data_IF_784452693855
#
_entry.id   IF_784452693855
#
_cell.length_a   1.000
_cell.length_b   1.000
_cell.length_c   1.000
_cell.angle_alpha   90.00
_cell.angle_beta   90.00
_cell.angle_gamma   90.00
#
_symmetry.space_group_name_H-M   'P 1'
#
loop_
_entity.id
_entity.type
_entity.pdbx_description
1 polymer ?
#
# COMPACT_ATOMS: atom_id res chain seq x y z
N UNK A 1 9.93 -9.37 -2.50
CA UNK A 1 8.36 -9.12 -2.69
C UNK A 1 7.85 -8.33 -3.94
N UNK A 2 6.63 -8.40 -4.21
CA UNK A 2 5.64 -7.84 -5.17
C UNK A 2 5.92 -6.69 -4.75
N UNK A 3 5.71 -5.76 -5.70
CA UNK A 3 5.59 -4.19 -5.83
C UNK A 3 4.46 -3.49 -6.28
N UNK A 4 3.32 -3.22 -5.42
CA UNK A 4 2.28 -2.27 -5.78
C UNK A 4 2.34 -0.81 -5.67
N UNK A 5 1.54 -0.21 -6.72
CA UNK A 5 1.94 1.53 -7.05
C UNK A 5 0.34 1.65 -6.53
N UNK A 6 0.11 2.94 -5.68
CA UNK A 6 -1.35 3.53 -5.41
C UNK A 6 -0.97 4.58 -5.63
N UNK A 7 -2.88 5.48 -5.40
CA UNK A 7 -2.65 6.55 -6.43
C UNK A 7 -2.17 7.20 -4.96
N UNK A 8 -2.01 8.43 -5.47
CA UNK A 8 -2.22 9.87 -4.17
C UNK A 8 -3.08 9.37 -3.11
N UNK A 9 -4.53 9.52 -3.46
CA UNK A 9 -5.29 9.18 -2.59
C UNK A 9 -5.12 7.69 -1.39
N UNK A 10 -5.01 6.58 -2.40
CA UNK A 10 -4.60 5.71 -1.81
C UNK A 10 -3.37 5.89 -0.60
N UNK A 11 -2.63 6.53 -0.96
CA UNK A 11 -1.64 6.43 -0.21
C UNK A 11 -2.30 7.41 0.62
N UNK A 12 -2.71 8.16 0.73
CA UNK A 12 -3.42 9.11 1.76
C UNK A 12 -4.19 8.39 3.09
N UNK A 13 -5.33 7.61 2.49
CA UNK A 13 -5.87 6.39 3.34
C UNK A 13 -4.85 5.27 4.03
N UNK A 14 -4.23 4.79 3.21
CA UNK A 14 -2.57 4.26 4.06
C UNK A 14 -1.95 4.42 5.31
N UNK A 15 -1.59 5.85 4.59
CA UNK A 15 -1.66 6.36 5.96
C UNK A 15 -1.76 7.02 7.16
N UNK A 16 -3.31 6.56 7.12
CA UNK A 16 -4.40 6.54 7.98
C UNK A 16 -4.21 5.41 8.33
N UNK A 17 -3.68 4.29 8.29
CA UNK A 17 -4.24 2.78 8.81
C UNK A 17 -5.20 2.08 8.03
N UNK A 18 -6.15 2.53 6.99
CA UNK A 18 -6.84 2.14 6.64
C UNK A 18 -6.06 1.18 5.18
N UNK A 19 -6.89 0.14 4.91
CA UNK A 19 -7.09 -0.56 3.94
C UNK A 19 -7.70 0.10 2.69
N UNK A 20 -6.88 -0.24 1.05
CA UNK A 20 -7.30 0.21 0.24
C UNK A 20 -7.12 -0.70 -0.97
N UNK A 21 -8.27 -0.65 -2.16
CA UNK A 21 -8.14 -1.41 -3.30
C UNK A 21 -6.96 -1.32 -4.22
N UNK A 22 -6.05 -2.09 -4.94
CA UNK A 22 -5.58 -1.65 -5.67
C UNK A 22 -5.66 -2.52 -6.89
N UNK A 23 -5.35 -1.74 -8.46
CA UNK A 23 -5.73 -3.21 -9.02
C UNK A 23 -4.41 -3.73 -9.63
N UNK A 24 -4.37 -4.72 -9.82
CA UNK A 24 -2.85 -5.51 -10.33
C UNK A 24 -2.63 -6.39 -9.07
N UNK A 25 -2.89 -5.97 -8.10
CA UNK A 25 -2.36 -6.55 -6.95
C UNK A 25 -2.34 -8.25 -6.91
N UNK A 26 -1.40 -8.78 -5.88
CA UNK A 26 -1.26 -9.94 -6.19
C UNK A 26 -2.32 -10.43 -5.09
N UNK A 27 -2.46 -11.83 -5.37
CA UNK A 27 -3.96 -12.54 -4.70
C UNK A 27 -4.06 -12.42 -2.73
N UNK A 28 -2.49 -12.97 -2.49
CA UNK A 28 -2.09 -12.71 -1.46
C UNK A 28 -0.74 -12.35 -1.20
N UNK A 29 -0.44 -12.29 0.12
CA UNK A 29 1.04 -12.19 0.89
C UNK A 29 1.53 -10.63 1.24
N UNK A 30 2.71 -10.51 1.25
CA UNK A 30 2.81 -9.38 1.80
C UNK A 30 3.62 -8.37 0.72
N UNK A 31 3.76 -7.11 0.35
CA UNK A 31 3.96 -6.37 -0.57
C UNK A 31 4.79 -5.77 -0.26
N UNK A 32 5.14 -4.65 -1.28
CA UNK A 32 5.78 -3.50 -1.25
C UNK A 32 4.95 -2.35 -1.91
N UNK A 33 4.82 -0.90 -1.41
CA UNK A 33 3.97 -0.30 -1.41
C UNK A 33 4.94 1.27 -1.78
N UNK A 34 4.03 1.62 -2.82
CA UNK A 34 4.80 3.03 -3.17
C UNK A 34 3.66 3.51 -4.39
N UNK A 35 4.06 5.00 -4.22
CA UNK A 35 2.50 5.68 -4.88
C UNK A 35 3.69 5.95 -6.10
N UNK A 36 2.27 5.86 -6.85
CA UNK A 36 2.58 5.88 -8.69
C UNK A 36 3.47 7.27 -9.07
N UNK A 37 4.16 7.21 -9.76
CA UNK A 37 5.27 8.38 -9.51
C UNK A 37 5.94 9.28 -8.34
N UNK A 38 5.83 8.31 -7.28
CA UNK A 38 6.24 8.82 -5.86
C UNK A 38 7.13 8.22 -5.30
N UNK A 39 7.02 8.28 -3.89
CA UNK A 39 8.45 7.35 -2.86
C UNK A 39 7.48 6.44 -2.62
N UNK A 40 8.53 5.74 -2.77
CA UNK A 40 8.45 4.40 -1.72
C UNK A 40 7.72 4.55 -0.20
N UNK A 41 6.36 3.65 0.03
CA UNK A 41 5.80 4.22 0.80
C UNK A 41 5.80 3.63 2.18
N UNK A 42 5.91 1.35 1.96
CA UNK A 42 6.62 1.19 3.26
C UNK A 42 6.27 -0.39 2.41
N UNK A 43 5.58 -1.38 3.67
CA UNK A 43 5.61 -2.45 3.68
C UNK A 43 3.87 -2.67 3.78
N UNK A 44 2.86 -3.38 2.93
CA UNK A 44 1.36 -4.18 3.31
C UNK A 44 1.32 -5.88 3.38
N UNK A 45 0.42 -5.67 3.49
CA UNK A 45 -0.68 -6.63 3.15
C UNK A 45 -1.60 -7.02 2.15
N UNK A 46 -1.67 -8.11 1.58
CA UNK A 46 -2.97 -8.18 0.88
C UNK A 46 -3.97 -9.12 1.58
N UNK A 47 -5.12 -8.88 1.65
CA UNK A 47 -6.16 -9.13 2.74
C UNK A 47 -6.86 -10.20 1.91
N UNK A 48 -7.89 -10.76 2.67
CA UNK A 48 -8.88 -11.69 1.62
C UNK A 48 -9.94 -11.06 0.65
N UNK A 49 -10.17 -10.24 0.94
CA UNK A 49 -10.69 -9.11 0.22
C UNK A 49 -10.05 -8.53 -1.17
N UNK A 50 -8.99 -8.97 -1.16
CA UNK A 50 -8.00 -7.88 -2.26
C UNK A 50 -7.77 -7.17 -1.66
N UNK A 51 -8.23 -6.32 -1.01
CA UNK A 51 -7.47 -4.89 -0.27
C UNK A 51 -5.86 -4.99 -0.01
N UNK A 52 -5.11 -3.89 0.25
CA UNK A 52 -3.83 -3.98 0.63
C UNK A 52 -3.81 -3.24 1.89
N UNK A 53 -3.86 -3.47 2.50
CA UNK A 53 -3.49 -2.86 4.29
C UNK A 53 -2.25 -2.93 4.40
N UNK A 54 -1.97 -1.49 4.93
CA UNK A 54 -0.39 -1.15 5.69
C UNK A 54 -0.30 -2.05 7.05
N UNK A 55 0.80 -2.55 6.89
CA UNK A 55 1.85 -3.29 7.95
C UNK A 55 2.45 -2.05 8.59
N UNK A 56 3.70 -1.94 7.97
CA UNK A 56 4.74 -0.73 8.04
C UNK A 56 4.70 0.40 7.26
N UNK A 57 4.40 1.61 7.33
CA UNK A 57 4.86 2.74 6.48
C UNK A 57 6.12 3.29 6.87
N UNK A 58 7.20 3.98 6.14
CA UNK A 58 7.94 4.54 6.61
C UNK A 58 7.38 6.59 6.02
N UNK A 59 6.77 6.66 7.19
CA UNK A 59 6.20 8.23 6.82
C UNK A 59 7.64 9.59 7.42
N UNK A 60 6.99 10.30 6.64
CA UNK A 60 8.18 11.73 7.22
C UNK A 60 6.99 12.11 7.86
N UNK A 61 7.67 12.25 9.56
CA UNK A 61 6.43 12.70 10.47
C UNK A 61 6.48 14.22 10.78
N UNK A 62 6.69 15.06 9.79
CA UNK A 62 7.20 16.59 10.19
C UNK A 62 6.54 17.46 8.78
#
# INVERSE_FOLDING_TARGET
>A
LARVEVSHSAAFYLKQGQAVLVRNAPLSGIVRIAEADGPFLGVGVILDDGRVAPKRLFVDSH
#
